data_IF_486233901678
#
_entry.id   IF_486233901678
#
_cell.length_a   1.000
_cell.length_b   1.000
_cell.length_c   1.000
_cell.angle_alpha   90.00
_cell.angle_beta   90.00
_cell.angle_gamma   90.00
#
_symmetry.space_group_name_H-M   'P 1'
#
loop_
_entity.id
_entity.type
_entity.pdbx_description
1 polymer ?
#
# COMPACT_ATOMS: atom_id res chain seq x y z
N UNK A 1 -19.48 -14.37 8.15
CA UNK A 1 -18.84 -13.38 7.57
C UNK A 1 -17.29 -13.40 6.93
N UNK A 2 -17.15 -14.35 5.82
CA UNK A 2 -15.66 -14.49 5.35
C UNK A 2 -14.87 -12.80 5.27
N UNK A 3 -13.79 -13.55 5.14
CA UNK A 3 -12.43 -12.26 4.88
C UNK A 3 -12.95 -11.61 3.96
N UNK A 4 -12.79 -12.44 2.63
CA UNK A 4 -13.17 -11.81 1.17
C UNK A 4 -14.32 -11.02 1.53
N UNK A 5 -15.62 -11.36 2.23
CA UNK A 5 -16.41 -10.36 2.11
C UNK A 5 -16.43 -9.02 2.77
N UNK A 6 -15.91 -9.41 4.26
CA UNK A 6 -15.19 -7.84 4.81
C UNK A 6 -14.29 -7.07 3.94
N UNK A 7 -13.54 -7.69 3.29
CA UNK A 7 -12.54 -6.74 2.50
C UNK A 7 -13.49 -5.88 1.17
N UNK A 8 -14.45 -6.55 0.67
CA UNK A 8 -15.36 -5.87 -0.56
C UNK A 8 -16.21 -4.95 0.04
N UNK A 9 -16.37 -5.46 1.65
CA UNK A 9 -17.63 -4.36 1.95
C UNK A 9 -16.96 -3.01 2.71
N UNK A 10 -15.73 -2.86 2.84
CA UNK A 10 -15.07 -2.19 3.05
C UNK A 10 -14.81 -1.40 1.86
N UNK A 11 -14.20 -2.23 0.90
CA UNK A 11 -13.44 -1.48 -0.39
C UNK A 11 -14.90 -0.66 -1.19
N UNK A 12 -15.76 -1.22 -0.92
CA UNK A 12 -17.38 -0.53 -1.43
C UNK A 12 -18.08 0.90 -0.98
N UNK A 13 -17.11 0.54 0.49
CA UNK A 13 -17.49 2.17 1.00
C UNK A 13 -16.77 3.14 1.34
N UNK A 14 -15.68 3.25 0.70
CA UNK A 14 -14.17 4.00 -0.13
C UNK A 14 -15.12 4.71 -1.30
N UNK A 15 -14.19 6.46 -1.13
CA UNK A 15 -14.57 6.67 -2.34
C UNK A 15 -14.23 6.61 -3.54
N UNK A 16 -15.09 6.81 -4.74
CA UNK A 16 -14.36 5.79 -6.50
C UNK A 16 -12.74 6.91 -5.98
N UNK A 17 -11.79 7.64 -6.08
CA UNK A 17 -10.73 7.69 -5.77
C UNK A 17 -9.66 6.90 -4.93
N UNK A 18 -10.76 6.49 -3.61
CA UNK A 18 -9.73 5.85 -2.40
C UNK A 18 -9.78 4.48 -3.16
N UNK A 19 -10.89 3.68 -4.53
CA UNK A 19 -11.36 3.07 -4.67
C UNK A 19 -10.16 2.17 -6.11
N UNK A 20 -9.92 3.24 -6.66
CA UNK A 20 -8.67 3.50 -7.57
C UNK A 20 -7.23 3.28 -6.91
N UNK A 21 -7.02 3.63 -5.61
CA UNK A 21 -5.80 3.74 -5.16
C UNK A 21 -5.61 2.17 -5.11
N UNK A 22 -6.51 1.58 -4.07
CA UNK A 22 -6.14 0.60 -3.68
C UNK A 22 -5.93 -0.21 -4.40
N UNK A 23 -7.12 -0.36 -5.51
CA UNK A 23 -6.62 -1.13 -7.57
C UNK A 23 -5.33 -0.84 -7.74
N UNK A 24 -4.91 -0.20 -7.75
CA UNK A 24 -3.10 0.51 -7.97
C UNK A 24 -2.49 -0.23 -7.14
N UNK A 25 -2.52 -0.15 -5.70
CA UNK A 25 -1.87 -1.01 -4.88
C UNK A 25 -1.79 -2.49 -4.94
N UNK A 26 -2.90 -3.02 -5.37
CA UNK A 26 -3.39 -4.59 -5.87
C UNK A 26 -2.34 -4.96 -7.23
N UNK A 27 -2.97 -4.41 -8.13
CA UNK A 27 -2.26 -4.35 -9.43
C UNK A 27 -0.35 -4.15 -9.57
N UNK A 28 0.28 -2.98 -8.51
CA UNK A 28 1.84 -2.68 -7.55
C UNK A 28 1.74 -4.64 -6.95
N UNK A 29 1.17 -4.72 -6.16
CA UNK A 29 1.38 -6.28 -5.32
C UNK A 29 1.62 -7.27 -6.38
N UNK A 30 0.46 -7.30 -7.50
CA UNK A 30 0.36 -8.46 -8.41
C UNK A 30 1.79 -8.28 -9.66
N UNK A 31 1.94 -7.32 -9.43
CA UNK A 31 3.24 -6.99 -10.19
C UNK A 31 4.77 -7.62 -9.66
N UNK A 32 4.98 -7.37 -8.29
CA UNK A 32 5.78 -7.44 -7.46
C UNK A 32 6.21 -8.57 -7.06
N UNK A 33 4.99 -9.56 -6.70
CA UNK A 33 5.07 -10.85 -6.38
C UNK A 33 4.48 -11.97 -7.50
N UNK A 34 4.21 -11.66 -8.69
CA UNK A 34 4.00 -12.02 -9.88
C UNK A 34 5.28 -12.21 -10.77
N UNK A 35 6.08 -11.00 -10.29
CA UNK A 35 7.91 -11.85 -10.64
C UNK A 35 8.47 -12.27 -10.17
N UNK A 36 8.18 -13.15 -8.76
CA UNK A 36 8.98 -13.85 -7.60
C UNK A 36 8.45 -14.94 -7.90
N UNK A 37 7.28 -15.15 -8.28
CA UNK A 37 6.48 -16.82 -8.88
C UNK A 37 7.73 -17.68 -9.76
N UNK A 38 8.24 -16.56 -10.97
CA UNK A 38 8.90 -17.32 -12.02
C UNK A 38 10.30 -17.25 -11.49
N UNK A 39 10.71 -17.40 -10.15
CA UNK A 39 12.14 -16.79 -10.22
C UNK A 39 12.67 -17.90 -8.78
N UNK A 40 12.15 -19.07 -8.71
CA UNK A 40 12.28 -20.24 -7.23
C UNK A 40 13.52 -21.15 -7.36
N UNK A 41 14.29 -21.11 -8.82
CA UNK A 41 15.45 -21.95 -8.72
C UNK A 41 16.62 -20.90 -8.52
N UNK A 42 16.83 -19.79 -7.86
CA UNK A 42 17.63 -18.72 -7.44
C UNK A 42 18.17 -18.65 -6.26
N UNK A 43 17.65 -19.08 -5.28
CA UNK A 43 17.60 -18.26 -4.17
C UNK A 43 19.05 -17.90 -3.33
N UNK A 44 20.03 -18.10 -3.67
CA UNK A 44 21.24 -17.45 -3.37
C UNK A 44 22.10 -16.39 -3.23
N UNK A 45 21.18 -15.15 -4.72
CA UNK A 45 22.31 -14.09 -4.94
C UNK A 45 21.20 -13.08 -4.36
N UNK A 46 19.93 -13.36 -4.32
CA UNK A 46 19.04 -11.93 -4.43
C UNK A 46 18.77 -11.15 -2.93
N UNK A 47 19.55 -11.44 -1.85
CA UNK A 47 18.71 -10.66 -0.81
C UNK A 47 19.15 -9.10 -1.09
N UNK A 48 20.61 -8.92 -1.07
CA UNK A 48 20.95 -7.56 -1.86
C UNK A 48 20.55 -6.87 -2.73
N UNK A 49 19.65 -7.58 -3.63
CA UNK A 49 19.09 -7.15 -4.71
C UNK A 49 17.22 -6.58 -4.38
N UNK A 50 16.73 -7.82 -3.83
CA UNK A 50 15.50 -7.33 -3.68
C UNK A 50 15.02 -6.38 -2.71
N UNK A 51 16.28 -5.80 -1.87
CA UNK A 51 16.32 -4.98 -0.98
C UNK A 51 16.38 -3.10 -2.02
N UNK A 52 17.31 -3.76 -2.66
CA UNK A 52 17.48 -2.52 -4.31
C UNK A 52 16.21 -2.23 -4.88
N UNK A 53 15.58 -3.47 -5.23
CA UNK A 53 14.04 -3.06 -6.22
C UNK A 53 13.20 -2.48 -4.95
N UNK A 54 13.02 -2.90 -3.71
CA UNK A 54 11.78 -2.25 -2.75
C UNK A 54 12.12 -0.59 -2.77
N UNK A 55 13.77 -0.48 -2.91
CA UNK A 55 13.86 1.09 -2.43
C UNK A 55 13.72 1.59 -3.93
N UNK A 56 13.77 1.05 -4.66
CA UNK A 56 13.07 1.74 -6.26
C UNK A 56 11.97 2.32 -6.58
N UNK A 57 11.40 1.17 -6.07
CA UNK A 57 9.75 0.88 -6.06
C UNK A 57 9.25 1.95 -5.35
N UNK A 58 9.78 2.26 -3.88
CA UNK A 58 9.36 3.44 -3.08
C UNK A 58 9.64 4.90 -3.83
N UNK A 59 10.87 4.92 -3.96
CA UNK A 59 11.30 5.93 -4.79
C UNK A 59 10.02 6.35 -5.94
N UNK A 60 9.79 5.67 -6.80
CA UNK A 60 8.82 5.88 -7.85
C UNK A 60 7.51 6.27 -7.41
N UNK A 61 7.26 5.77 -6.11
CA UNK A 61 6.15 6.06 -5.91
C UNK A 61 6.45 7.33 -5.23
N UNK A 62 6.89 7.65 -4.63
CA UNK A 62 7.23 9.10 -3.64
C UNK A 62 7.09 10.33 -4.91
N UNK A 63 8.08 10.13 -6.34
CA UNK A 63 8.23 10.41 -7.52
C UNK A 63 6.71 10.98 -7.70
N UNK A 64 5.84 10.11 -7.93
CA UNK A 64 4.53 10.17 -8.82
C UNK A 64 3.98 10.60 -7.79
N UNK A 65 3.73 10.22 -6.38
CA UNK A 65 2.59 11.36 -5.39
C UNK A 65 3.28 12.91 -5.33
N UNK A 66 4.21 13.26 -5.72
CA UNK A 66 4.67 14.58 -6.02
C UNK A 66 4.68 15.20 -7.18
N UNK A 67 4.63 14.25 -8.48
CA UNK A 67 4.03 14.66 -9.63
C UNK A 67 2.91 14.94 -9.74
N UNK A 68 2.08 14.23 -9.03
CA UNK A 68 0.52 14.24 -9.17
C UNK A 68 0.01 15.33 -8.42
N UNK A 69 0.54 15.92 -7.21
CA UNK A 69 0.54 16.68 -6.42
C UNK A 69 -0.12 16.38 -5.34
N UNK A 70 -0.38 15.05 -4.88
CA UNK A 70 -0.61 14.60 -3.71
C UNK A 70 -0.31 14.95 -2.41
N UNK A 71 -0.73 15.37 -1.57
CA UNK A 71 -0.66 16.07 -0.25
C UNK A 71 -1.22 14.70 0.60
N UNK A 72 -0.44 14.57 1.75
CA UNK A 72 -1.17 13.75 2.63
C UNK A 72 -0.94 14.93 3.86
N UNK A 73 -2.25 15.57 4.06
CA UNK A 73 -2.11 15.90 5.35
C UNK A 73 -2.63 14.84 6.87
N UNK A 74 -2.58 15.81 8.25
CA UNK A 74 -2.63 15.08 9.18
C UNK A 74 -4.36 14.47 8.85
N UNK A 75 -5.49 15.09 8.41
CA UNK A 75 -6.66 14.54 8.68
C UNK A 75 -6.48 13.15 7.56
N UNK A 76 -6.23 13.02 6.86
CA UNK A 76 -6.25 12.10 5.28
C UNK A 76 -5.44 10.56 6.84
N UNK A 77 -5.39 10.58 7.38
CA UNK A 77 -5.21 9.36 8.57
C UNK A 77 -5.99 9.23 9.94
N UNK A 78 -6.44 10.12 9.59
CA UNK A 78 -8.05 10.45 11.24
C UNK A 78 -8.30 9.37 11.27
N UNK A 79 -8.76 8.41 10.12
CA UNK A 79 -9.17 6.91 10.49
C UNK A 79 -8.42 5.85 10.68
N UNK A 80 -7.13 6.18 10.41
CA UNK A 80 -5.88 5.31 11.06
C UNK A 80 -5.55 5.19 12.03
N UNK A 81 -5.81 6.70 13.01
CA UNK A 81 -5.87 7.00 14.60
C UNK A 81 -6.39 6.38 15.47
N UNK A 82 -6.22 5.54 16.67
CA UNK A 82 -6.78 4.84 17.56
C UNK A 82 -7.38 5.83 18.32
N UNK A 83 -9.00 6.03 18.36
CA UNK A 83 -9.89 6.72 18.85
C UNK A 83 -9.89 5.79 20.03
N UNK A 84 -9.15 4.81 20.53
CA UNK A 84 -9.63 3.85 22.18
C UNK A 84 -9.34 4.89 23.06
N UNK A 85 -10.66 5.09 24.10
CA UNK A 85 -10.28 5.92 25.32
C UNK A 85 -8.78 5.63 25.85
N UNK A 86 -8.17 6.78 26.02
CA UNK A 86 -6.44 6.70 26.91
C UNK A 86 -5.42 6.56 25.82
N UNK A 87 -5.68 6.74 24.81
CA UNK A 87 -4.81 6.91 23.49
C UNK A 87 -5.31 8.25 22.75
N UNK A 88 -5.83 9.18 23.06
CA UNK A 88 -5.63 10.10 22.34
C UNK A 88 -4.86 11.82 22.39
N UNK A 89 -4.80 12.08 21.34
CA UNK A 89 -3.02 12.44 21.05
C UNK A 89 -3.47 13.72 21.84
N UNK A 90 -2.96 14.52 22.52
CA UNK A 90 -3.34 15.63 22.93
C UNK A 90 -2.30 16.84 21.98
N UNK A 91 -2.66 17.67 20.85
CA UNK A 91 -2.50 18.29 20.08
C UNK A 91 -1.67 19.75 20.61
#
# INVERSE_FOLDING_TARGET
MTVLENAVSKMQKLPTEQQQQVLRFIEFLAFELGDRQINQESENLKEGQQKSDFWKGLQKFRLTIQNEGIGFTNEDFADLRDRSVGREIIL
#
